data_IF_637768181424
#
_entry.id   IF_637768181424
#
_cell.length_a   1.000
_cell.length_b   1.000
_cell.length_c   1.000
_cell.angle_alpha   90.00
_cell.angle_beta   90.00
_cell.angle_gamma   90.00
#
_symmetry.space_group_name_H-M   'P 1'
#
loop_
_entity.id
_entity.type
_entity.pdbx_description
1 polymer ?
#
# COMPACT_ATOMS: atom_id res chain seq x y z
N UNK A 1 -8.28 15.28 11.28
CA UNK A 1 -7.93 13.90 11.80
C UNK A 1 -8.60 13.32 10.60
N UNK A 2 -7.33 11.81 9.70
CA UNK A 2 -7.73 11.64 8.56
C UNK A 2 -8.82 10.50 8.71
N UNK A 3 -9.54 9.85 7.74
CA UNK A 3 -10.40 8.92 7.67
C UNK A 3 -10.32 7.61 8.26
N UNK A 4 -8.59 7.33 8.45
CA UNK A 4 -8.25 6.13 9.09
C UNK A 4 -8.02 6.39 10.51
N UNK A 5 -7.39 7.67 11.42
CA UNK A 5 -7.43 7.79 12.47
C UNK A 5 -9.15 7.89 13.17
N UNK A 6 -9.65 8.36 12.69
CA UNK A 6 -11.73 7.74 13.12
C UNK A 6 -11.42 6.06 13.30
N UNK A 7 -11.10 5.09 12.21
CA UNK A 7 -10.91 4.35 12.29
C UNK A 7 -10.62 3.86 13.18
N UNK A 8 -9.55 4.21 13.93
CA UNK A 8 -8.50 3.07 15.15
C UNK A 8 -9.62 3.72 16.37
N UNK A 9 -10.46 4.56 16.34
CA UNK A 9 -11.22 4.38 17.61
C UNK A 9 -12.56 4.03 17.30
N UNK A 10 -12.73 3.57 15.98
CA UNK A 10 -14.02 2.79 15.83
C UNK A 10 -13.96 1.11 16.01
N UNK A 11 -12.83 0.80 15.91
CA UNK A 11 -12.35 -0.24 16.19
C UNK A 11 -12.88 -1.00 17.75
N UNK A 12 -12.83 -0.02 18.81
CA UNK A 12 -12.50 -0.30 20.12
C UNK A 12 -14.26 0.10 20.34
N UNK A 13 -15.28 0.40 19.89
CA UNK A 13 -16.98 0.35 19.71
C UNK A 13 -17.73 -0.09 19.49
N UNK A 14 -16.72 -1.35 18.37
CA UNK A 14 -17.57 -2.77 17.79
C UNK A 14 -17.06 -3.81 18.56
N UNK A 15 -18.52 -4.52 18.85
CA UNK A 15 -18.30 -5.81 18.98
C UNK A 15 -17.66 -7.01 18.29
N UNK A 16 -18.32 -8.23 18.70
CA UNK A 16 -18.01 -9.64 18.33
C UNK A 16 -18.53 -9.86 17.16
N UNK A 17 -19.69 -9.54 17.51
CA UNK A 17 -21.13 -9.86 16.29
C UNK A 17 -20.78 -8.82 14.69
N UNK A 18 -20.64 -7.80 15.50
CA UNK A 18 -19.80 -6.36 14.28
C UNK A 18 -19.16 -6.63 13.21
N UNK A 19 -17.74 -7.76 14.35
CA UNK A 19 -17.04 -7.84 13.30
C UNK A 19 -17.13 -9.18 12.52
N UNK A 20 -18.24 -9.86 13.02
CA UNK A 20 -18.58 -11.60 11.92
C UNK A 20 -18.99 -10.55 10.88
N UNK A 21 -19.94 -9.90 10.95
CA UNK A 21 -20.76 -9.21 9.71
C UNK A 21 -20.04 -8.53 8.91
N UNK A 22 -18.55 -7.77 9.31
CA UNK A 22 -17.48 -7.07 8.38
C UNK A 22 -16.60 -8.83 7.73
N UNK A 23 -16.60 -9.30 8.53
CA UNK A 23 -16.07 -10.75 7.76
C UNK A 23 -16.46 -10.88 6.89
N UNK A 24 -17.58 -11.50 6.69
CA UNK A 24 -18.64 -11.68 5.51
C UNK A 24 -18.72 -11.07 4.08
N UNK A 25 -19.24 -9.34 4.61
CA UNK A 25 -18.87 -8.91 3.72
C UNK A 25 -17.04 -8.75 2.83
N UNK A 26 -16.14 -8.84 3.84
CA UNK A 26 -14.61 -9.10 3.50
C UNK A 26 -14.32 -9.84 2.73
N UNK A 27 -14.97 -10.99 2.86
CA UNK A 27 -14.61 -12.32 2.30
C UNK A 27 -15.63 -12.90 1.22
N UNK A 28 -16.93 -12.02 0.61
CA UNK A 28 -17.47 -11.69 -0.21
C UNK A 28 -17.32 -10.82 -1.30
N UNK A 29 -16.28 -9.93 -1.04
CA UNK A 29 -16.04 -9.02 -2.12
C UNK A 29 -15.86 -9.32 -3.65
N UNK A 30 -14.77 -10.31 -3.84
CA UNK A 30 -14.72 -10.80 -5.38
C UNK A 30 -15.71 -11.27 -5.74
N UNK A 31 -16.72 -12.07 -4.90
CA UNK A 31 -17.85 -12.86 -5.74
C UNK A 31 -19.09 -12.16 -5.73
N UNK A 32 -19.71 -11.20 -4.37
CA UNK A 32 -20.75 -10.67 -4.43
C UNK A 32 -20.45 -8.95 -4.17
N UNK A 33 -20.78 -7.76 -4.55
CA UNK A 33 -21.09 -6.69 -4.53
C UNK A 33 -21.84 -6.69 -3.21
N UNK A 34 -23.54 -6.85 -3.50
CA UNK A 34 -24.30 -6.78 -2.66
C UNK A 34 -24.77 -7.77 -1.75
N UNK A 35 -24.92 -7.87 -0.35
CA UNK A 35 -25.82 -8.69 0.19
C UNK A 35 -26.72 -8.59 1.22
N UNK A 36 -27.52 -10.11 1.20
CA UNK A 36 -28.95 -9.23 1.55
C UNK A 36 -29.15 -10.38 3.06
N UNK A 37 -29.72 -9.82 3.38
CA UNK A 37 -30.31 -10.24 5.19
C UNK A 37 -29.89 -11.74 5.50
N UNK A 38 -30.72 -12.27 4.15
CA UNK A 38 -30.58 -14.20 4.03
C UNK A 38 -29.09 -14.25 4.32
N UNK A 39 -28.12 -13.92 3.05
CA UNK A 39 -26.65 -14.41 3.15
C UNK A 39 -25.71 -13.94 4.08
N UNK A 40 -26.45 -12.86 4.91
CA UNK A 40 -25.73 -12.39 6.21
C UNK A 40 -25.90 -12.62 7.05
N UNK A 41 -27.45 -13.34 7.78
CA UNK A 41 -27.62 -14.67 8.62
C UNK A 41 -27.35 -15.75 8.62
N UNK A 42 -26.84 -16.53 7.07
CA UNK A 42 -26.40 -17.51 6.98
C UNK A 42 -24.90 -17.75 7.30
N UNK A 43 -24.39 -16.56 6.67
CA UNK A 43 -22.58 -16.44 7.05
C UNK A 43 -22.27 -15.88 8.10
N UNK A 44 -22.83 -15.19 8.54
CA UNK A 44 -22.17 -14.75 10.34
C UNK A 44 -22.48 -15.70 11.48
N UNK A 45 -23.19 -16.35 11.49
CA UNK A 45 -23.99 -17.16 12.17
C UNK A 45 -24.67 -16.69 13.22
N UNK A 46 -25.46 -15.66 12.34
CA UNK A 46 -26.14 -14.38 13.21
C UNK A 46 -27.44 -14.87 13.15
N UNK A 47 -28.65 -14.91 14.32
CA UNK A 47 -30.12 -14.88 14.36
C UNK A 47 -30.59 -13.35 13.22
N UNK A 48 -31.51 -13.66 12.74
CA UNK A 48 -32.53 -11.76 11.81
C UNK A 48 -32.45 -11.18 12.60
N UNK A 49 -33.35 -11.40 13.92
CA UNK A 49 -33.04 -10.03 14.49
C UNK A 49 -32.52 -9.12 15.30
N UNK A 50 -30.88 -10.14 15.58
CA UNK A 50 -29.60 -9.71 15.77
C UNK A 50 -28.87 -8.96 14.89
N UNK A 51 -29.08 -9.23 13.72
CA UNK A 51 -28.41 -9.26 12.29
C UNK A 51 -29.18 -7.74 11.67
N UNK A 52 -30.00 -7.65 12.03
CA UNK A 52 -30.33 -5.77 11.87
C UNK A 52 -30.48 -5.20 12.57
N UNK A 53 -30.12 -5.30 13.89
CA UNK A 53 -29.41 -4.11 14.93
C UNK A 53 -28.03 -3.82 14.68
N UNK A 54 -27.80 -4.90 14.38
CA UNK A 54 -26.16 -4.61 13.99
C UNK A 54 -25.83 -3.65 12.70
N UNK A 55 -26.87 -4.24 11.42
CA UNK A 55 -26.46 -3.46 10.44
C UNK A 55 -26.95 -2.34 10.34
N UNK A 56 -27.84 -2.02 10.85
CA UNK A 56 -28.07 -0.58 11.33
C UNK A 56 -27.48 0.56 11.96
N UNK A 57 -26.57 -0.33 13.19
CA UNK A 57 -25.38 0.08 13.59
C UNK A 57 -24.32 0.35 12.61
N UNK A 58 -23.74 -0.72 11.66
CA UNK A 58 -22.65 -0.50 11.04
C UNK A 58 -23.00 0.77 9.79
N UNK A 59 -24.31 0.66 9.31
CA UNK A 59 -24.65 1.76 8.37
C UNK A 59 -24.23 3.36 9.24
N UNK A 60 -25.39 3.17 10.39
CA UNK A 60 -25.11 4.39 11.33
C UNK A 60 -23.15 5.04 11.23
N UNK A 61 -22.47 3.60 11.38
CA UNK A 61 -20.90 4.34 11.74
C UNK A 61 -20.21 4.40 10.28
N UNK A 62 -21.14 4.31 9.04
CA UNK A 62 -20.66 4.34 7.54
C UNK A 62 -19.76 3.62 7.53
N UNK A 63 -19.63 1.90 8.08
CA UNK A 63 -18.56 0.99 7.31
C UNK A 63 -19.51 0.43 6.56
N UNK A 64 -20.69 -0.02 6.53
CA UNK A 64 -21.54 -0.21 5.16
C UNK A 64 -22.43 0.60 4.78
N UNK A 65 -23.19 0.22 3.61
CA UNK A 65 -24.01 1.36 2.97
C UNK A 65 -25.06 0.54 2.73
N UNK A 66 -26.43 0.86 2.63
CA UNK A 66 -27.99 0.08 2.64
C UNK A 66 -28.17 1.03 0.87
N UNK A 67 -28.93 -0.21 0.21
CA UNK A 67 -29.84 0.27 -1.20
C UNK A 67 -30.94 -0.90 -1.13
N UNK A 68 -31.37 -0.67 -2.59
CA UNK A 68 -32.57 -1.04 -2.77
C UNK A 68 -32.20 -3.12 -3.01
N UNK A 69 -30.91 -3.08 -3.54
CA UNK A 69 -29.89 -4.51 -3.56
C UNK A 69 -29.54 -5.28 -2.83
N UNK A 70 -29.54 -4.32 -1.49
CA UNK A 70 -28.58 -5.02 -0.43
C UNK A 70 -28.03 -4.34 0.40
N UNK A 71 -27.12 -4.62 1.26
CA UNK A 71 -26.18 -3.95 1.53
C UNK A 71 -24.47 -3.91 1.11
N UNK A 72 -23.83 -3.13 1.02
CA UNK A 72 -22.24 -3.09 0.81
C UNK A 72 -21.30 -2.87 1.47
N UNK A 73 -20.24 -3.22 1.25
CA UNK A 73 -19.24 -3.06 2.09
C UNK A 73 -18.24 -1.60 1.83
N UNK A 74 -18.47 -0.78 2.58
CA UNK A 74 -17.41 0.77 2.50
C UNK A 74 -16.03 0.53 2.72
N UNK A 75 -15.21 1.36 2.34
CA UNK A 75 -13.74 1.47 3.19
C UNK A 75 -13.43 1.47 3.95
N UNK A 76 -14.28 2.12 4.61
CA UNK A 76 -13.72 2.89 6.24
C UNK A 76 -14.26 1.45 7.07
N UNK A 77 -15.26 0.50 6.46
CA UNK A 77 -15.44 -0.92 7.16
C UNK A 77 -14.67 -2.29 6.66
N UNK A 78 -13.96 -1.62 5.85
CA UNK A 78 -12.83 -2.81 5.41
C UNK A 78 -11.23 -2.14 6.08
N UNK A 79 -11.41 -1.16 6.41
CA UNK A 79 -10.22 -0.65 7.48
C UNK A 79 -10.34 -1.00 8.55
N UNK A 80 -11.36 -1.18 9.31
CA UNK A 80 -11.95 -1.56 10.29
C UNK A 80 -11.64 -2.85 10.46
N UNK A 81 -11.88 -3.82 9.76
CA UNK A 81 -11.92 -5.21 9.46
C UNK A 81 -10.58 -5.30 9.89
N UNK A 82 -9.80 -4.69 8.47
CA UNK A 82 -8.17 -4.93 8.36
C UNK A 82 -7.41 -4.82 9.72
N UNK A 83 -7.80 -3.79 10.71
CA UNK A 83 -7.23 -3.14 12.31
C UNK A 83 -7.19 -4.32 12.67
N UNK A 84 -8.78 -4.39 13.01
CA UNK A 84 -9.14 -6.18 13.91
C UNK A 84 -8.42 -7.32 13.50
N UNK A 85 -8.02 -7.73 12.08
CA UNK A 85 -7.12 -8.86 11.81
C UNK A 85 -5.23 -8.68 12.31
N UNK A 86 -5.11 -7.50 12.35
CA UNK A 86 -4.11 -7.02 12.74
C UNK A 86 -3.56 -7.32 13.95
N UNK A 87 -4.64 -6.31 14.80
CA UNK A 87 -4.49 -6.38 16.58
C UNK A 87 -4.61 -7.70 16.94
N UNK A 88 -6.02 -8.43 16.31
CA UNK A 88 -5.64 -10.49 16.79
C UNK A 88 -4.75 -10.87 16.25
N UNK A 89 -3.71 -10.53 15.67
CA UNK A 89 -2.41 -11.63 15.13
C UNK A 89 -1.68 -11.11 15.91
N UNK A 90 -1.82 -9.86 16.71
CA UNK A 90 -0.30 -9.17 17.66
C UNK A 90 0.38 -8.65 16.62
N UNK A 91 -0.04 -7.99 14.94
CA UNK A 91 0.65 -7.61 14.21
C UNK A 91 1.35 -6.30 14.10
N UNK A 92 0.47 -5.55 15.04
CA UNK A 92 0.61 -4.25 15.54
C UNK A 92 -0.69 -4.13 16.72
N UNK A 93 0.10 -3.24 18.11
CA UNK A 93 -0.73 -2.88 19.07
C UNK A 93 -0.82 -1.48 19.16
N UNK A 94 -0.35 -0.28 18.45
CA UNK A 94 -0.68 0.99 18.23
C UNK A 94 -0.80 1.03 17.25
N UNK A 95 -1.85 2.25 17.05
CA UNK A 95 -2.05 2.59 15.51
C UNK A 95 -1.22 4.21 16.07
N UNK A 96 -0.29 4.96 15.23
CA UNK A 96 0.76 6.38 15.47
C UNK A 96 0.05 6.93 14.54
N UNK A 97 1.19 8.18 14.18
CA UNK A 97 0.40 9.29 13.24
C UNK A 97 0.48 9.09 11.96
N UNK A 98 0.10 9.48 10.96
CA UNK A 98 0.76 9.47 9.88
C UNK A 98 1.62 10.37 8.86
N UNK A 99 2.30 9.16 8.32
CA UNK A 99 3.72 9.85 7.97
C UNK A 99 4.02 10.31 6.55
N UNK A 100 2.68 9.80 5.74
CA UNK A 100 2.91 10.08 4.17
C UNK A 100 1.24 10.07 3.82
N UNK A 101 1.24 10.89 2.71
CA UNK A 101 0.07 10.84 2.38
C UNK A 101 0.33 10.70 0.54
N UNK A 102 0.26 9.70 -0.12
CA UNK A 102 0.78 9.46 -1.31
C UNK A 102 -0.53 9.44 -2.70
N UNK A 103 -0.54 9.78 -3.98
CA UNK A 103 -1.80 9.62 -4.28
C UNK A 103 -2.25 7.83 -4.34
N UNK A 104 -1.53 6.74 -4.06
CA UNK A 104 -2.10 5.51 -4.54
C UNK A 104 -2.22 5.36 -2.61
N UNK A 105 -1.49 5.70 -1.57
CA UNK A 105 -1.62 5.11 -0.31
C UNK A 105 -1.34 5.83 0.49
N UNK A 106 -2.04 6.16 2.02
CA UNK A 106 -1.88 6.67 3.33
C UNK A 106 -0.72 5.35 4.01
N UNK A 107 -0.04 6.27 4.76
CA UNK A 107 1.05 5.27 5.37
C UNK A 107 0.97 6.06 7.16
N UNK A 108 1.03 4.80 7.89
CA UNK A 108 1.17 5.22 9.45
C UNK A 108 2.00 4.97 9.74
N UNK A 109 2.97 5.41 11.01
CA UNK A 109 3.82 5.13 12.25
C UNK A 109 2.59 3.71 12.47
N UNK A 110 3.06 2.69 13.15
CA UNK A 110 2.63 1.29 13.99
C UNK A 110 3.08 1.17 14.92
N UNK A 111 3.08 0.25 15.36
CA UNK A 111 3.85 -0.50 16.30
C UNK A 111 3.20 -1.94 16.52
N UNK A 112 4.21 -2.91 16.80
CA UNK A 112 3.87 -4.03 17.47
C UNK A 112 3.81 -5.16 18.73
N UNK A 113 3.67 -5.90 18.85
CA UNK A 113 4.23 -6.32 20.76
C UNK A 113 5.14 -6.59 21.02
N UNK A 114 6.44 -6.44 20.26
CA UNK A 114 7.63 -5.77 21.08
C UNK A 114 8.15 -4.50 21.10
N UNK A 115 7.48 -3.76 20.36
CA UNK A 115 7.51 -2.58 20.63
C UNK A 115 8.13 -1.37 19.46
N UNK A 116 8.21 -2.24 18.39
CA UNK A 116 9.02 -2.05 17.40
C UNK A 116 7.95 -1.09 16.75
N UNK A 117 8.41 -0.15 16.07
CA UNK A 117 7.91 0.82 15.02
C UNK A 117 7.91 0.39 13.64
N UNK A 118 6.72 0.11 13.01
CA UNK A 118 6.23 -0.62 12.09
C UNK A 118 5.64 0.48 10.78
N UNK A 119 5.22 0.14 9.74
CA UNK A 119 5.03 1.03 8.73
C UNK A 119 3.73 0.44 8.31
N UNK A 120 2.44 1.11 8.39
CA UNK A 120 1.02 0.56 7.86
C UNK A 120 0.65 1.39 6.77
N UNK A 121 1.03 0.81 5.23
CA UNK A 121 0.19 1.42 4.05
C UNK A 121 -0.88 0.88 3.58
N UNK A 122 -1.43 1.59 3.50
CA UNK A 122 -3.07 1.42 3.20
C UNK A 122 -3.10 1.92 1.86
N UNK A 123 -3.94 1.31 0.82
CA UNK A 123 -3.52 1.40 -0.62
C UNK A 123 -5.11 2.57 -0.73
N UNK A 124 -4.95 3.26 -1.31
CA UNK A 124 -5.67 4.01 -1.74
C UNK A 124 -5.87 4.82 -3.47
N UNK A 125 -5.33 3.87 -4.31
CA UNK A 125 -5.69 4.39 -5.96
C UNK A 125 -6.94 5.33 -6.36
N UNK A 126 -6.70 6.16 -6.98
CA UNK A 126 -7.44 6.91 -7.29
C UNK A 126 -8.37 7.45 -6.60
N UNK A 127 -7.90 7.91 -5.17
CA UNK A 127 -8.83 8.33 -4.49
C UNK A 127 -8.94 10.10 -4.90
N UNK A 128 -8.42 10.84 -6.25
CA UNK A 128 -9.20 11.98 -6.67
C UNK A 128 -10.18 11.25 -7.95
N UNK A 129 -10.11 10.64 -8.45
CA UNK A 129 -10.93 9.84 -9.63
C UNK A 129 -12.46 9.55 -8.76
N UNK A 130 -12.07 9.06 -7.52
CA UNK A 130 -12.98 8.33 -6.63
C UNK A 130 -14.06 9.28 -5.99
N UNK A 131 -13.39 10.63 -5.39
CA UNK A 131 -14.37 11.68 -5.14
C UNK A 131 -15.27 12.26 -6.05
N UNK A 132 -14.56 11.71 -7.56
CA UNK A 132 -15.70 12.39 -8.42
C UNK A 132 -16.52 11.26 -8.80
N UNK A 133 -16.17 10.21 -8.69
CA UNK A 133 -17.50 8.99 -8.93
C UNK A 133 -18.37 8.93 -7.82
N UNK A 134 -18.26 9.20 -6.51
CA UNK A 134 -18.76 9.88 -5.68
C UNK A 134 -20.21 10.88 -5.81
N UNK A 135 -20.44 11.52 -7.29
CA UNK A 135 -21.53 12.29 -7.94
C UNK A 135 -22.06 11.95 -8.50
N UNK A 136 -21.78 10.44 -9.06
CA UNK A 136 -22.45 9.46 -10.06
C UNK A 136 -23.11 8.33 -9.24
N UNK A 137 -24.55 8.07 -10.32
CA UNK A 137 -25.55 6.94 -9.68
C UNK A 137 -25.36 6.14 -9.14
N UNK A 138 -24.06 5.32 -9.74
CA UNK A 138 -23.43 3.91 -9.42
C UNK A 138 -22.33 3.98 -8.93
N UNK A 139 -22.85 4.48 -7.21
CA UNK A 139 -21.53 5.01 -6.38
C UNK A 139 -20.73 3.51 -5.99
N UNK A 140 -22.11 2.26 -5.62
CA UNK A 140 -21.61 1.05 -5.13
C UNK A 140 -20.62 -0.10 -5.87
N UNK A 141 -20.98 -0.02 -7.09
CA UNK A 141 -20.19 -1.05 -7.88
C UNK A 141 -18.69 -0.38 -7.80
N UNK A 142 -18.88 0.89 -8.36
CA UNK A 142 -17.61 1.73 -7.96
C UNK A 142 -16.57 1.47 -6.82
N UNK A 143 -17.73 1.85 -5.96
CA UNK A 143 -16.41 1.03 -5.01
C UNK A 143 -16.29 -0.09 -4.22
N UNK A 144 -17.43 -1.05 -4.85
CA UNK A 144 -15.90 -2.94 -4.95
C UNK A 144 -15.21 -2.63 -5.48
N UNK A 145 -15.05 -2.30 -7.23
CA UNK A 145 -14.30 -2.58 -8.07
C UNK A 145 -12.85 -1.67 -7.47
N UNK A 146 -12.88 -0.24 -6.56
CA UNK A 146 -12.06 0.28 -6.33
C UNK A 146 -11.30 -0.07 -4.69
N UNK A 147 -12.17 -1.23 -4.87
CA UNK A 147 -11.54 -1.98 -3.37
C UNK A 147 -11.24 -2.95 -3.60
N UNK A 148 -11.32 -3.45 -4.42
CA UNK A 148 -10.47 -4.80 -5.26
C UNK A 148 -9.14 -4.68 -5.76
N UNK A 149 -9.29 -3.06 -6.70
CA UNK A 149 -8.39 -2.97 -7.19
C UNK A 149 -6.97 -2.44 -6.27
N UNK A 150 -7.39 -2.36 -4.79
CA UNK A 150 -6.56 -1.86 -4.20
C UNK A 150 -5.73 -3.06 -3.31
N UNK A 151 -6.82 -4.04 -3.09
CA UNK A 151 -6.36 -5.36 -2.91
C UNK A 151 -5.22 -5.84 -3.66
N UNK A 152 -5.19 -5.65 -5.00
CA UNK A 152 -4.90 -6.51 -5.85
C UNK A 152 -3.72 -5.57 -6.19
N UNK A 153 -3.22 -4.19 -5.61
CA UNK A 153 -2.21 -3.75 -5.68
C UNK A 153 -1.72 -3.65 -4.43
N UNK A 154 -2.01 -4.26 -3.19
CA UNK A 154 -1.60 -4.33 -1.97
C UNK A 154 -0.76 -5.92 -2.74
N UNK A 155 -1.49 -6.74 -2.38
CA UNK A 155 -0.92 -8.06 -3.18
C UNK A 155 0.60 -8.31 -4.02
N UNK A 156 0.40 -7.28 -5.12
CA UNK A 156 1.62 -7.27 -6.30
C UNK A 156 2.62 -6.86 -5.33
N UNK A 157 2.22 -5.59 -4.60
CA UNK A 157 3.57 -4.96 -4.29
C UNK A 157 4.28 -5.74 -2.77
N UNK A 158 3.07 -6.44 -2.28
CA UNK A 158 3.78 -7.14 -1.28
C UNK A 158 4.58 -8.37 -1.38
N UNK A 159 4.00 -9.19 -3.01
CA UNK A 159 4.85 -10.45 -3.73
C UNK A 159 6.42 -9.55 -4.10
N UNK A 160 6.47 -9.02 -4.43
CA UNK A 160 7.66 -8.30 -4.96
C UNK A 160 8.98 -7.91 -3.93
N UNK A 161 7.99 -6.76 -3.12
CA UNK A 161 8.72 -6.92 -1.57
C UNK A 161 9.60 -8.23 -1.08
N UNK A 162 8.50 -9.21 -0.95
CA UNK A 162 9.16 -10.42 -0.54
C UNK A 162 9.76 -10.98 -1.10
N UNK A 163 10.26 -11.07 -2.33
CA UNK A 163 11.35 -10.92 -3.83
C UNK A 163 12.68 -10.65 -3.15
N UNK A 164 12.31 -9.24 -2.95
CA UNK A 164 13.45 -8.70 -2.66
C UNK A 164 14.45 -7.97 -1.29
N UNK A 165 13.35 -8.67 -0.21
CA UNK A 165 13.43 -8.23 0.73
C UNK A 165 15.26 -9.15 1.60
N UNK A 166 15.06 -9.88 1.14
CA UNK A 166 16.40 -11.14 1.35
C UNK A 166 18.00 -10.29 0.53
N UNK A 167 17.44 -9.15 -0.28
CA UNK A 167 18.74 -9.66 -1.21
C UNK A 167 19.66 -7.88 -0.64
N UNK A 168 19.04 -7.29 -0.04
CA UNK A 168 19.37 -6.14 0.26
C UNK A 168 18.75 -5.30 1.40
N UNK A 169 19.48 -4.50 2.29
CA UNK A 169 18.36 -3.85 3.55
C UNK A 169 18.02 -2.62 3.18
N UNK A 170 18.06 -2.21 1.73
CA UNK A 170 17.46 -0.73 0.65
C UNK A 170 15.83 -1.43 0.61
N UNK A 171 15.69 -2.35 0.79
CA UNK A 171 13.95 -2.63 0.47
C UNK A 171 13.56 -2.71 1.15
N UNK A 172 12.11 -2.40 1.49
CA UNK A 172 10.80 -2.34 2.63
C UNK A 172 10.96 -3.61 2.71
N UNK A 173 11.37 -4.43 4.01
CA UNK A 173 10.93 -5.57 4.43
C UNK A 173 9.33 -5.87 4.76
N UNK A 174 8.78 -6.57 4.02
CA UNK A 174 7.18 -6.89 4.51
C UNK A 174 7.14 -7.99 4.81
N UNK A 175 5.92 -7.45 6.06
CA UNK A 175 5.89 -8.46 7.43
C UNK A 175 4.82 -9.34 7.41
N UNK A 176 3.44 -8.07 6.89
CA UNK A 176 2.47 -9.15 7.06
C UNK A 176 1.63 -8.20 5.77
N UNK A 177 0.59 -8.97 5.29
CA UNK A 177 -0.59 -8.47 4.05
C UNK A 177 -1.80 -9.04 4.58
N UNK A 178 -3.08 -7.44 4.67
CA UNK A 178 -4.25 -8.00 4.75
C UNK A 178 -4.97 -7.07 3.67
N UNK A 179 -5.46 -7.86 3.45
CA UNK A 179 -6.77 -6.77 2.22
C UNK A 179 -6.02 -6.06 1.68
N UNK A 180 -6.06 -4.53 1.18
CA UNK A 180 -5.92 -3.75 0.74
C UNK A 180 -4.42 -2.80 1.78
N UNK A 181 -3.56 -3.57 2.99
CA UNK A 181 -2.94 -3.25 3.63
C UNK A 181 -1.57 -4.06 3.78
N UNK A 182 -0.52 -3.20 3.68
CA UNK A 182 0.77 -3.93 3.95
C UNK A 182 1.21 -3.61 5.20
N UNK A 183 1.77 -4.43 6.69
CA UNK A 183 2.80 -3.95 7.32
C UNK A 183 4.22 -4.32 7.41
N UNK A 184 5.20 -3.47 7.04
CA UNK A 184 6.83 -3.55 6.90
C UNK A 184 7.33 -2.84 7.74
N UNK A 185 8.20 -3.18 8.05
CA UNK A 185 9.58 -2.98 8.86
C UNK A 185 9.54 -1.30 8.77
N UNK A 186 9.83 -0.27 9.30
CA UNK A 186 10.27 1.36 9.34
C UNK A 186 11.62 1.26 8.69
N UNK A 187 11.81 2.10 7.68
CA UNK A 187 12.77 2.54 7.64
C UNK A 187 12.94 4.00 7.67
N UNK A 188 13.95 4.57 8.39
CA UNK A 188 14.51 5.84 8.60
C UNK A 188 15.33 6.40 7.65
N UNK A 189 14.89 8.31 7.52
CA UNK A 189 15.68 8.61 6.12
C UNK A 189 15.07 9.87 5.69
N UNK A 190 15.86 10.38 4.87
CA UNK A 190 15.00 12.09 4.78
C UNK A 190 14.66 11.24 3.04
N UNK A 191 13.33 11.89 2.42
CA UNK A 191 13.45 11.64 1.33
C UNK A 191 14.66 12.13 0.45
N UNK A 192 15.34 11.53 -0.83
CA UNK A 192 16.15 12.28 -1.55
C UNK A 192 15.90 13.71 -2.42
N UNK A 193 14.42 13.96 -2.54
CA UNK A 193 14.15 15.09 -3.05
C UNK A 193 13.96 16.50 -1.35
N UNK A 194 14.01 15.75 -0.35
CA UNK A 194 13.83 16.97 0.63
C UNK A 194 15.02 17.09 1.45
N UNK A 195 16.68 16.40 0.86
CA UNK A 195 17.40 16.99 1.00
C UNK A 195 18.13 18.27 0.11
N UNK A 196 18.78 18.76 1.25
CA UNK A 196 19.14 20.48 0.15
C UNK A 196 20.45 19.74 -0.31
N UNK A 197 21.48 19.32 0.62
CA UNK A 197 22.94 18.75 0.21
C UNK A 197 22.92 17.24 0.59
N UNK A 198 23.72 16.42 -0.12
CA UNK A 198 24.05 15.04 0.36
C UNK A 198 25.77 15.08 0.71
N UNK A 199 26.12 14.26 2.23
CA UNK A 199 27.54 14.25 1.90
C UNK A 199 28.36 13.99 1.01
N UNK A 200 28.13 12.90 0.16
CA UNK A 200 28.29 11.96 -1.16
C UNK A 200 27.48 11.81 -1.79
N UNK A 201 27.34 12.48 -3.06
CA UNK A 201 26.09 12.71 -3.90
C UNK A 201 26.46 11.49 -4.50
N UNK A 202 27.92 11.21 -5.34
CA UNK A 202 28.50 10.06 -5.95
C UNK A 202 28.39 8.99 -5.71
N UNK A 203 28.53 9.05 -4.40
CA UNK A 203 28.33 7.28 -3.63
C UNK A 203 26.96 7.17 -3.37
N UNK A 204 25.84 8.35 -3.00
CA UNK A 204 24.49 7.90 -2.71
C UNK A 204 23.85 7.62 -4.42
N UNK A 205 24.65 8.26 -5.30
CA UNK A 205 23.89 7.91 -6.56
C UNK A 205 24.41 6.57 -7.07
N UNK A 206 25.76 5.73 -6.69
CA UNK A 206 26.25 4.83 -6.88
C UNK A 206 25.27 3.46 -5.97
N UNK A 207 25.07 3.41 -4.98
CA UNK A 207 24.07 2.88 -3.99
C UNK A 207 22.86 2.79 -4.66
N UNK A 208 22.10 3.78 -5.57
CA UNK A 208 21.00 3.97 -5.90
C UNK A 208 20.73 2.43 -7.24
N UNK A 209 21.64 3.19 -8.20
CA UNK A 209 22.18 2.03 -8.91
C UNK A 209 22.91 0.76 -8.63
N UNK A 210 23.22 0.48 -7.61
CA UNK A 210 23.53 -0.62 -7.15
C UNK A 210 22.14 -1.56 -6.60
N UNK A 211 21.34 -1.08 -6.11
CA UNK A 211 19.85 -1.09 -5.32
C UNK A 211 18.79 -1.45 -7.05
N UNK A 212 19.47 -0.26 -8.30
CA UNK A 212 18.11 -0.62 -8.78
C UNK A 212 18.76 -2.31 -9.33
N UNK A 213 20.48 -2.95 -9.80
CA UNK A 213 21.02 -3.82 -10.15
C UNK A 213 20.30 -4.64 -9.39
N UNK A 214 20.46 -4.84 -8.18
CA UNK A 214 19.95 -5.87 -7.23
C UNK A 214 18.35 -6.37 -7.80
N UNK A 215 17.70 -5.21 -7.78
CA UNK A 215 16.06 -5.39 -7.86
C UNK A 215 16.01 -5.97 -9.59
N UNK A 216 16.81 -5.29 -10.73
CA UNK A 216 17.15 -6.49 -11.87
C UNK A 216 17.08 -7.68 -12.00
N UNK A 217 18.38 -7.95 -11.04
CA UNK A 217 18.68 -9.44 -11.03
C UNK A 217 18.04 -10.12 -10.61
N UNK A 218 16.51 -9.68 -9.56
CA UNK A 218 15.71 -10.26 -9.17
C UNK A 218 14.36 -10.39 -9.86
N UNK A 219 14.59 -9.70 -11.11
CA UNK A 219 13.61 -10.13 -12.33
C UNK A 219 12.42 -8.75 -12.28
N UNK A 220 13.29 -8.17 -11.30
CA UNK A 220 12.13 -6.84 -11.33
C UNK A 220 12.51 -5.15 -11.68
N UNK A 221 12.04 -4.48 -12.63
CA UNK A 221 12.50 -3.20 -12.69
C UNK A 221 11.40 -2.15 -11.73
N UNK A 222 11.43 -1.20 -10.74
CA UNK A 222 10.76 -0.65 -10.12
C UNK A 222 9.05 0.38 -10.93
N UNK A 223 9.67 0.92 -11.73
CA UNK A 223 8.41 1.34 -13.14
C UNK A 223 8.13 2.63 -12.08
N UNK A 224 8.61 3.33 -11.13
CA UNK A 224 8.02 4.44 -10.60
C UNK A 224 9.27 5.56 -9.89
N UNK A 225 10.35 5.33 -10.38
CA UNK A 225 11.24 5.60 -9.86
C UNK A 225 12.08 6.91 -10.06
N UNK A 226 12.06 7.68 -8.59
CA UNK A 226 11.98 9.26 -8.69
C UNK A 226 12.89 9.30 -7.22
N UNK A 227 12.88 11.06 -7.18
CA UNK A 227 13.55 10.91 -6.02
C UNK A 227 13.13 11.42 -4.45
N UNK A 228 11.40 11.27 -5.00
CA UNK A 228 10.48 11.03 -3.75
C UNK A 228 9.96 9.82 -3.14
N UNK A 229 10.53 8.68 -4.43
CA UNK A 229 10.55 7.21 -3.88
C UNK A 229 12.22 6.56 -3.44
N UNK A 230 12.82 7.57 -2.71
CA UNK A 230 13.71 7.36 -2.19
C UNK A 230 14.59 7.88 -1.16
N UNK A 231 14.52 7.18 0.03
CA UNK A 231 15.26 7.40 1.28
C UNK A 231 16.68 7.79 1.28
N UNK A 232 17.06 8.96 1.89
CA UNK A 232 18.98 8.31 2.27
C UNK A 232 19.00 8.99 3.79
N UNK A 233 19.43 7.97 4.49
CA UNK A 233 19.71 7.78 6.24
C UNK A 233 21.36 7.71 5.92
N UNK A 234 22.61 9.22 5.96
CA UNK A 234 23.86 9.38 6.07
C UNK A 234 24.21 9.20 4.42
N UNK A 235 24.45 7.90 3.82
CA UNK A 235 24.79 7.35 3.02
C UNK A 235 24.13 6.51 2.50
N UNK A 236 23.47 5.48 3.57
CA UNK A 236 22.42 5.24 3.07
C UNK A 236 21.35 4.77 2.14
N UNK A 237 20.93 3.98 1.38
CA UNK A 237 20.04 4.47 -0.17
C UNK A 237 18.73 3.25 0.58
N UNK A 238 17.12 3.43 0.27
CA UNK A 238 16.21 2.72 -0.01
C UNK A 238 15.41 3.04 -0.97
N UNK A 239 14.89 2.42 -1.72
CA UNK A 239 13.74 2.53 -2.66
C UNK A 239 12.39 2.01 -2.38
N UNK A 240 11.48 2.97 -1.94
CA UNK A 240 10.39 2.83 -1.69
C UNK A 240 9.19 2.97 -2.94
N UNK A 241 8.19 2.05 -2.73
CA UNK A 241 6.97 1.83 -3.72
C UNK A 241 7.04 1.53 -4.85
N UNK A 242 6.56 0.11 -4.64
CA UNK A 242 6.89 -1.09 -5.60
C UNK A 242 5.70 -1.42 -6.82
N UNK A 243 4.53 -0.72 -6.09
CA UNK A 243 3.10 -1.40 -6.57
C UNK A 243 3.50 -0.81 -8.30
N UNK A 244 4.17 -0.41 -9.36
CA UNK A 244 3.99 0.30 -10.04
C UNK A 244 5.36 -1.15 -11.34
N UNK A 245 6.02 -1.84 -10.08
CA UNK A 245 6.82 -2.52 -10.37
C UNK A 245 6.51 -3.16 -12.02
N UNK A 246 7.54 -3.60 -13.02
CA UNK A 246 6.96 -4.49 -13.94
C UNK A 246 8.50 -5.59 -13.85
N UNK A 247 7.55 -6.66 -14.36
CA UNK A 247 9.31 -8.10 -14.68
C UNK A 247 9.90 -7.38 -15.98
N UNK A 248 11.25 -8.33 -15.79
CA UNK A 248 12.28 -7.55 -16.69
C UNK A 248 12.18 -7.89 -18.27
N UNK A 249 10.72 -9.35 -17.80
CA UNK A 249 10.70 -9.89 -19.44
C UNK A 249 9.21 -9.45 -19.82
N UNK A 250 8.87 -8.20 -19.05
CA UNK A 250 7.56 -7.65 -19.53
C UNK A 250 8.04 -6.95 -21.12
N UNK A 251 6.50 -7.13 -21.73
CA UNK A 251 7.25 -6.05 -23.54
C UNK A 251 7.82 -4.79 -23.45
N UNK A 252 7.06 -4.08 -22.24
CA UNK A 252 7.75 -2.78 -22.28
C UNK A 252 9.10 -2.71 -20.90
N UNK A 253 9.59 -3.39 -20.71
CA UNK A 253 10.80 -3.65 -19.48
C UNK A 253 11.74 -2.61 -20.39
N UNK A 254 12.00 -2.69 -20.95
CA UNK A 254 13.15 -1.86 -21.37
C UNK A 254 13.17 -0.10 -21.35
N UNK A 255 11.94 0.03 -21.82
CA UNK A 255 10.97 1.62 -21.58
C UNK A 255 11.57 1.97 -20.45
N UNK A 256 10.81 1.01 -19.70
CA UNK A 256 10.43 1.51 -18.11
C UNK A 256 11.67 1.70 -17.75
N UNK A 257 12.50 0.82 -17.98
CA UNK A 257 13.82 0.71 -17.19
C UNK A 257 14.56 2.10 -17.49
N UNK A 258 14.74 2.34 -18.89
CA UNK A 258 15.21 3.44 -19.78
C UNK A 258 14.42 5.14 -18.78
N UNK A 259 13.22 4.82 -18.41
CA UNK A 259 13.00 5.99 -17.99
C UNK A 259 13.02 6.57 -16.48
N UNK A 260 12.96 5.11 -15.74
CA UNK A 260 13.58 5.09 -14.05
C UNK A 260 15.37 5.41 -14.46
N UNK A 261 16.23 5.22 -15.14
CA UNK A 261 17.58 5.60 -15.16
C UNK A 261 17.65 6.73 -15.02
N UNK A 262 16.83 7.27 -16.80
CA UNK A 262 16.53 8.93 -16.72
C UNK A 262 15.75 10.09 -15.74
N UNK A 263 15.37 8.92 -15.33
CA UNK A 263 14.94 10.12 -13.73
C UNK A 263 15.64 10.50 -12.97
N UNK A 264 16.25 9.53 -12.78
CA UNK A 264 17.39 9.46 -11.08
C UNK A 264 18.82 10.19 -12.00
N UNK A 265 18.96 9.67 -13.71
CA UNK A 265 20.44 10.33 -14.05
C UNK A 265 20.13 12.25 -13.91
N UNK A 266 18.90 13.01 -14.37
CA UNK A 266 18.63 13.82 -14.64
C UNK A 266 18.51 14.83 -13.28
N UNK A 267 17.76 14.15 -12.59
CA UNK A 267 17.97 14.66 -10.69
C UNK A 267 19.30 14.95 -10.42
N UNK A 268 19.86 14.08 -10.78
CA UNK A 268 21.75 14.11 -9.83
C UNK A 268 22.31 15.36 -11.02
N UNK A 269 22.03 15.43 -12.20
CA UNK A 269 22.69 16.37 -12.67
C UNK A 269 22.08 17.76 -12.46
N UNK A 270 20.80 18.30 -12.16
CA UNK A 270 20.28 19.09 -12.14
C UNK A 270 20.48 19.46 -10.75
N UNK A 271 21.04 18.61 -9.60
CA UNK A 271 20.98 18.75 -8.12
C UNK A 271 22.22 19.23 -7.52
N UNK A 272 22.83 18.18 -7.83
CA UNK A 272 24.33 17.70 -7.83
C UNK A 272 25.38 18.33 -8.46
N UNK A 273 25.07 18.38 -9.84
CA UNK A 273 26.14 18.64 -10.92
C UNK A 273 26.82 17.59 -11.11
N UNK A 274 26.35 16.38 -11.52
CA UNK A 274 26.74 14.96 -11.58
C UNK A 274 26.56 14.17 -13.14
N UNK A 275 27.08 14.51 -14.00
CA UNK A 275 26.74 13.90 -15.30
C UNK A 275 27.10 12.45 -15.08
N UNK A 276 26.24 11.68 -15.69
CA UNK A 276 26.20 9.98 -16.01
C UNK A 276 25.53 9.67 -17.32
N UNK A 277 25.90 8.78 -17.77
CA UNK A 277 25.47 8.50 -19.45
C UNK A 277 24.36 7.44 -18.61
N UNK A 278 22.92 7.58 -19.17
CA UNK A 278 21.73 6.88 -18.85
C UNK A 278 22.18 5.29 -19.94
N UNK A 279 22.67 5.28 -20.92
CA UNK A 279 22.41 4.10 -22.21
C UNK A 279 24.19 3.28 -21.25
N UNK A 280 25.09 3.69 -20.79
CA UNK A 280 26.26 2.86 -19.98
C UNK A 280 25.65 2.28 -19.01
N UNK A 281 25.15 3.24 -17.79
CA UNK A 281 24.65 2.44 -16.79
C UNK A 281 23.13 1.48 -17.59
N UNK A 282 22.71 1.69 -18.05
CA UNK A 282 21.43 0.34 -18.55
C UNK A 282 22.18 -0.77 -19.23
N UNK A 283 23.42 -0.90 -20.10
CA UNK A 283 24.37 -2.18 -20.46
C UNK A 283 24.85 -2.38 -19.39
N UNK A 284 25.45 -1.75 -18.52
CA UNK A 284 26.04 -2.00 -17.08
C UNK A 284 24.68 -2.63 -16.26
N UNK A 285 23.84 -2.53 -15.97
CA UNK A 285 22.86 -3.23 -15.44
C UNK A 285 22.29 -4.78 -16.05
N UNK A 286 22.26 -4.62 -17.01
CA UNK A 286 22.07 -5.27 -17.84
C UNK A 286 22.87 -7.35 -17.98
N UNK A 287 24.27 -6.27 -18.39
CA UNK A 287 25.63 -7.52 -18.19
C UNK A 287 25.88 -7.91 -17.11
N UNK A 288 25.38 -7.37 -16.03
CA UNK A 288 25.88 -7.51 -14.51
C UNK A 288 25.02 -8.35 -14.17
N UNK A 289 23.39 -8.54 -14.49
CA UNK A 289 22.23 -9.76 -13.93
C UNK A 289 22.61 -10.82 -15.14
N UNK A 290 22.77 -10.61 -16.02
CA UNK A 290 23.41 -11.92 -17.29
C UNK A 290 24.59 -13.12 -16.19
#
# INVERSE_FOLDING_TARGET
MSSFSKAGHLVSLLNKSDFKILKVFASSLKNRQFLNLTTLSQYSDLGQGLIEHHLERLVKFGLISKSNLGYTLLVTGLDIYVLKILSNKNIITALGPQVGIGKEAEVYLARDSSDQDRILKMFRLGRSSFKQIKRKRDVSTAINSWLLLNIDTAKKEYDILTNLKDSSNSFPNPLYRSFHCIVMDAIYGNRLSDNESLNDPELVFERIIDNITIAYRKGFINGDLNEYNILVDDDNVSILDWPQAVKIDAINADAVLTRDIQNITKYFSKKFDIEKDSHEIIDNIKRDAS
#
